data_IF_873751000366
#
_entry.id   IF_873751000366
#
_cell.length_a   1.000
_cell.length_b   1.000
_cell.length_c   1.000
_cell.angle_alpha   90.00
_cell.angle_beta   90.00
_cell.angle_gamma   90.00
#
_symmetry.space_group_name_H-M   'P 1'
#
loop_
_entity.id
_entity.type
_entity.pdbx_description
1 polymer ?
#
# COMPACT_ATOMS: atom_id res chain seq x y z
N UNK A 1 -17.16 -12.66 9.69
CA UNK A 1 -16.90 -13.35 11.30
C UNK A 1 -17.53 -12.21 11.95
N UNK A 2 -16.58 -10.77 12.09
CA UNK A 2 -16.93 -9.93 12.88
C UNK A 2 -18.13 -8.54 12.25
N UNK A 3 -17.79 -8.37 10.86
CA UNK A 3 -18.85 -7.52 10.66
C UNK A 3 -20.35 -8.24 10.57
N UNK A 4 -20.52 -9.89 10.39
CA UNK A 4 -21.68 -10.72 10.54
C UNK A 4 -22.20 -10.35 12.26
N UNK A 5 -21.03 -10.50 13.08
CA UNK A 5 -21.38 -10.44 14.76
C UNK A 5 -22.03 -8.74 14.90
N UNK A 6 -21.77 -7.88 13.97
CA UNK A 6 -22.51 -6.67 14.71
C UNK A 6 -23.84 -7.20 14.20
N UNK A 7 -24.39 -7.41 13.01
CA UNK A 7 -25.88 -8.02 12.70
C UNK A 7 -26.59 -8.84 14.15
N UNK A 8 -25.65 -9.79 14.76
CA UNK A 8 -26.26 -10.39 15.69
C UNK A 8 -26.39 -9.09 16.93
N UNK A 9 -25.47 -8.26 17.39
CA UNK A 9 -25.48 -7.73 18.43
C UNK A 9 -26.65 -6.71 18.18
N UNK A 10 -27.05 -6.13 16.86
CA UNK A 10 -28.21 -5.25 16.27
C UNK A 10 -29.65 -5.82 16.65
N UNK A 11 -29.79 -7.19 15.99
CA UNK A 11 -30.57 -7.88 15.93
C UNK A 11 -31.59 -7.81 17.17
N UNK A 12 -30.11 -8.98 18.56
CA UNK A 12 -30.71 -9.09 19.90
C UNK A 12 -30.94 -7.61 20.18
N UNK A 13 -30.36 -6.62 20.29
CA UNK A 13 -30.32 -5.59 20.93
C UNK A 13 -31.98 -5.01 20.47
N UNK A 14 -32.25 -5.29 19.06
CA UNK A 14 -33.83 -4.71 19.04
C UNK A 14 -34.97 -5.01 19.32
N UNK A 15 -34.78 -6.65 19.83
CA UNK A 15 -35.52 -7.51 20.18
C UNK A 15 -35.81 -7.68 21.79
N UNK A 16 -34.71 -7.72 22.57
CA UNK A 16 -34.07 -7.46 23.58
C UNK A 16 -34.88 -6.17 24.28
N UNK A 17 -34.89 -5.01 23.42
CA UNK A 17 -35.11 -3.46 24.00
C UNK A 17 -36.86 -3.24 23.85
N UNK A 18 -37.51 -4.48 23.18
CA UNK A 18 -39.49 -4.53 22.74
C UNK A 18 -39.54 -5.75 24.56
N UNK A 19 -38.40 -5.86 24.82
CA UNK A 19 -38.84 -7.02 26.05
C UNK A 19 -38.59 -8.67 25.81
N UNK A 20 -38.31 -8.88 24.42
CA UNK A 20 -38.40 -10.25 24.40
C UNK A 20 -37.09 -10.46 25.13
N UNK A 21 -37.49 -11.99 25.64
CA UNK A 21 -36.54 -12.71 26.27
C UNK A 21 -35.04 -12.72 25.68
N UNK A 22 -34.28 -12.98 25.76
CA UNK A 22 -32.93 -13.15 24.80
C UNK A 22 -32.72 -14.58 24.31
N UNK A 23 -33.23 -15.88 24.76
CA UNK A 23 -33.67 -16.97 23.99
C UNK A 23 -34.44 -16.89 22.90
N UNK A 24 -35.75 -16.30 22.81
CA UNK A 24 -36.56 -16.32 21.97
C UNK A 24 -36.24 -15.10 20.91
N UNK A 25 -35.46 -14.15 21.49
CA UNK A 25 -34.91 -13.05 20.61
C UNK A 25 -33.48 -13.71 19.46
N UNK A 26 -33.08 -14.43 19.74
CA UNK A 26 -32.03 -15.38 19.32
C UNK A 26 -32.65 -16.16 18.37
N UNK A 27 -33.66 -17.11 18.47
CA UNK A 27 -35.03 -17.58 17.41
C UNK A 27 -34.91 -16.70 16.94
N UNK A 28 -35.75 -15.62 16.63
CA UNK A 28 -36.54 -14.52 15.91
C UNK A 28 -35.55 -13.98 15.02
N UNK A 29 -34.33 -13.94 15.25
CA UNK A 29 -33.43 -13.11 14.49
C UNK A 29 -32.81 -13.87 13.81
N UNK A 30 -32.55 -15.07 13.27
CA UNK A 30 -31.95 -16.36 13.25
C UNK A 30 -32.28 -16.47 11.73
N UNK A 31 -33.05 -16.32 11.34
CA UNK A 31 -33.69 -16.19 9.86
C UNK A 31 -33.75 -14.77 8.98
N UNK A 32 -33.31 -13.80 10.11
CA UNK A 32 -32.98 -12.37 9.48
C UNK A 32 -31.36 -12.56 8.93
N UNK A 33 -30.38 -12.84 9.54
CA UNK A 33 -29.45 -13.23 9.54
C UNK A 33 -28.33 -13.64 7.99
N UNK A 34 -28.07 -13.12 7.59
CA UNK A 34 -27.37 -13.30 5.94
C UNK A 34 -26.38 -13.98 6.18
N UNK A 35 -25.25 -13.87 7.06
CA UNK A 35 -24.20 -14.60 7.44
C UNK A 35 -24.05 -16.19 8.12
N UNK A 36 -23.37 -16.75 7.79
CA UNK A 36 -23.23 -17.95 7.44
C UNK A 36 -23.10 -18.41 9.26
N UNK A 37 -21.48 -17.58 9.61
CA UNK A 37 -21.48 -17.56 10.41
C UNK A 37 -21.87 -17.11 11.95
N UNK A 38 -22.51 -16.59 11.57
CA UNK A 38 -23.68 -15.68 12.73
C UNK A 38 -24.55 -16.59 12.86
N UNK A 39 -25.26 -17.31 11.97
CA UNK A 39 -26.56 -18.21 11.91
C UNK A 39 -25.83 -19.55 12.67
N UNK A 40 -24.70 -20.11 12.13
CA UNK A 40 -24.12 -21.09 13.26
C UNK A 40 -24.00 -20.86 14.54
N UNK A 41 -23.51 -19.78 15.00
CA UNK A 41 -23.42 -19.38 16.22
C UNK A 41 -24.52 -19.57 17.05
N UNK A 42 -25.36 -18.64 17.12
CA UNK A 42 -26.60 -18.63 17.22
C UNK A 42 -27.67 -20.13 17.35
N UNK A 43 -27.49 -20.68 15.96
CA UNK A 43 -27.96 -21.62 16.28
C UNK A 43 -26.98 -22.93 17.43
N UNK A 44 -26.18 -22.90 17.50
CA UNK A 44 -25.07 -23.97 18.46
C UNK A 44 -25.79 -23.06 19.98
N UNK A 45 -25.79 -21.86 20.10
CA UNK A 45 -26.04 -21.79 21.35
C UNK A 45 -27.51 -21.89 21.79
N UNK A 46 -28.64 -21.90 20.85
CA UNK A 46 -30.07 -22.07 21.02
C UNK A 46 -30.00 -23.78 20.98
N UNK A 47 -29.25 -24.40 20.36
CA UNK A 47 -29.42 -26.39 20.88
C UNK A 47 -28.59 -26.73 21.97
N UNK A 48 -27.59 -26.08 22.26
CA UNK A 48 -27.11 -26.18 23.92
C UNK A 48 -28.54 -25.63 24.81
N UNK A 49 -28.88 -24.64 24.74
CA UNK A 49 -29.87 -24.34 25.94
C UNK A 49 -31.22 -25.35 25.84
N UNK A 50 -31.55 -25.77 24.43
CA UNK A 50 -32.57 -26.79 24.71
C UNK A 50 -32.45 -27.79 24.59
N UNK A 51 -31.14 -28.41 24.35
CA UNK A 51 -30.93 -29.54 24.52
C UNK A 51 -30.43 -30.65 25.47
N UNK A 52 -29.58 -29.17 26.00
CA UNK A 52 -28.69 -29.70 26.68
C UNK A 52 -29.04 -29.16 28.52
N UNK A 53 -30.27 -28.37 28.55
CA UNK A 53 -30.82 -27.53 29.37
C UNK A 53 -29.87 -26.69 29.82
N UNK A 54 -28.61 -26.31 29.25
CA UNK A 54 -27.86 -25.40 29.47
C UNK A 54 -28.06 -23.93 29.77
N UNK A 55 -27.78 -22.89 31.24
CA UNK A 55 -27.96 -21.45 31.21
C UNK A 55 -27.41 -21.13 29.95
N UNK A 56 -27.80 -19.45 29.72
CA UNK A 56 -26.92 -19.03 28.56
C UNK A 56 -25.53 -18.46 28.56
N UNK A 57 -25.23 -18.52 29.66
CA UNK A 57 -23.58 -18.69 30.25
C UNK A 57 -22.71 -19.98 29.84
N UNK A 58 -23.64 -20.89 30.04
CA UNK A 58 -22.74 -22.04 29.94
C UNK A 58 -22.87 -22.54 28.42
N UNK A 59 -23.99 -22.46 27.75
CA UNK A 59 -24.26 -22.18 26.40
C UNK A 59 -23.29 -21.62 25.39
N UNK A 60 -22.61 -20.31 25.70
CA UNK A 60 -21.39 -19.88 24.98
C UNK A 60 -20.63 -20.20 25.48
N UNK A 61 -20.40 -20.51 27.16
CA UNK A 61 -18.76 -20.34 27.18
C UNK A 61 -18.40 -22.22 28.18
N UNK A 62 -19.24 -22.83 27.83
CA UNK A 62 -18.79 -24.31 28.74
C UNK A 62 -17.58 -24.74 28.20
N UNK A 63 -17.21 -25.68 28.69
CA UNK A 63 -15.66 -25.79 28.17
C UNK A 63 -15.41 -26.72 27.42
N UNK A 64 -15.94 -27.69 27.47
CA UNK A 64 -16.36 -28.99 25.92
C UNK A 64 -16.92 -28.39 25.03
N UNK A 65 -18.04 -27.25 25.59
CA UNK A 65 -19.65 -27.44 24.41
C UNK A 65 -20.21 -26.35 24.23
N UNK A 66 -19.65 -25.29 24.70
CA UNK A 66 -20.07 -24.02 24.56
C UNK A 66 -19.54 -23.06 23.00
N UNK A 67 -20.41 -22.57 22.47
CA UNK A 67 -21.14 -22.04 21.21
C UNK A 67 -19.12 -21.41 20.91
N UNK A 68 -18.58 -20.75 21.69
CA UNK A 68 -17.37 -20.08 21.79
C UNK A 68 -16.06 -20.88 21.37
N UNK A 69 -16.36 -22.01 21.54
CA UNK A 69 -15.16 -23.08 21.16
C UNK A 69 -15.14 -23.29 19.45
N UNK A 70 -16.23 -22.82 18.67
CA UNK A 70 -16.18 -23.00 17.22
C UNK A 70 -15.70 -21.72 16.65
N UNK A 71 -15.96 -20.69 17.79
CA UNK A 71 -15.66 -19.07 17.12
C UNK A 71 -14.64 -18.17 17.87
N UNK A 72 -13.39 -19.08 17.59
CA UNK A 72 -11.89 -18.51 18.12
C UNK A 72 -11.53 -16.81 18.21
N UNK A 73 -12.75 -16.20 17.90
CA UNK A 73 -12.18 -13.99 18.05
C UNK A 73 -12.29 -14.19 19.45
N UNK A 74 -11.41 -13.31 20.06
CA UNK A 74 -11.35 -12.31 21.19
C UNK A 74 -11.77 -11.30 21.31
N UNK A 75 -12.44 -10.76 20.01
CA UNK A 75 -13.33 -10.00 20.11
C UNK A 75 -14.60 -10.35 20.66
N UNK A 76 -15.45 -11.57 20.31
CA UNK A 76 -16.68 -12.08 20.22
C UNK A 76 -16.95 -12.56 21.51
N UNK A 77 -15.47 -13.13 21.67
CA UNK A 77 -15.53 -13.72 23.38
C UNK A 77 -15.63 -12.53 24.12
N UNK A 78 -15.08 -11.67 24.20
CA UNK A 78 -14.83 -9.94 25.49
C UNK A 78 -16.23 -9.82 25.31
N UNK A 79 -16.96 -9.42 23.79
CA UNK A 79 -17.95 -8.84 23.87
C UNK A 79 -19.56 -10.05 24.71
N UNK A 80 -19.19 -10.88 24.15
CA UNK A 80 -20.26 -12.47 24.64
C UNK A 80 -20.21 -11.95 26.26
N UNK A 81 -19.08 -12.26 26.83
CA UNK A 81 -18.66 -11.82 27.81
C UNK A 81 -19.71 -10.45 28.70
N UNK A 82 -19.13 -9.39 28.26
CA UNK A 82 -19.81 -8.50 28.78
C UNK A 82 -21.12 -8.15 28.54
N UNK A 83 -21.94 -9.36 27.15
CA UNK A 83 -23.39 -8.51 27.39
C UNK A 83 -23.51 -10.11 28.45
N UNK A 84 -24.07 -11.02 28.81
CA UNK A 84 -23.79 -12.03 30.40
C UNK A 84 -24.11 -11.46 31.09
N UNK A 85 -22.45 -10.34 31.15
CA UNK A 85 -22.57 -9.80 32.84
C UNK A 85 -23.23 -8.78 33.04
N UNK A 86 -24.33 -8.55 31.47
CA UNK A 86 -25.41 -7.40 31.48
C UNK A 86 -26.57 -7.91 31.94
N UNK A 87 -26.52 -9.25 31.71
CA UNK A 87 -27.72 -9.77 31.67
C UNK A 87 -28.28 -10.11 32.52
N UNK A 88 -27.29 -10.17 33.58
CA UNK A 88 -27.82 -10.57 35.02
C UNK A 88 -28.32 -8.57 35.62
N UNK A 89 -28.19 -7.88 34.78
CA UNK A 89 -28.79 -6.57 35.34
C UNK A 89 -29.58 -5.77 34.72
N UNK A 90 -30.60 -6.35 33.90
CA UNK A 90 -32.02 -6.10 33.30
C UNK A 90 -32.06 -5.80 31.75
N UNK A 91 -32.92 -6.22 31.36
CA UNK A 91 -32.84 -6.16 29.92
C UNK A 91 -32.81 -4.96 29.08
N UNK A 92 -33.52 -3.97 29.43
CA UNK A 92 -33.45 -3.08 29.18
C UNK A 92 -31.29 -1.94 29.06
N UNK A 93 -30.86 -2.65 29.92
CA UNK A 93 -29.53 -2.59 30.01
C UNK A 93 -28.28 -3.26 29.04
N UNK A 94 -28.99 -4.45 28.70
CA UNK A 94 -28.53 -5.14 27.53
C UNK A 94 -28.94 -4.69 26.32
N UNK A 95 -30.12 -4.33 26.14
CA UNK A 95 -30.45 -3.57 24.94
C UNK A 95 -29.62 -2.80 24.39
N UNK A 96 -29.59 -1.49 25.26
CA UNK A 96 -28.48 -0.52 25.39
C UNK A 96 -27.02 -0.59 25.06
N UNK A 97 -26.46 -1.71 26.08
CA UNK A 97 -25.02 -2.17 25.27
C UNK A 97 -24.95 -3.14 24.03
N UNK A 98 -25.46 -3.94 23.97
CA UNK A 98 -25.71 -4.53 22.63
C UNK A 98 -25.67 -3.40 21.21
N UNK A 99 -26.90 -2.29 21.25
CA UNK A 99 -26.84 -1.41 20.25
C UNK A 99 -25.71 -0.79 20.48
N UNK A 100 -25.28 -0.44 21.34
CA UNK A 100 -23.78 0.51 21.66
C UNK A 100 -22.47 0.20 21.00
N UNK A 101 -22.30 -1.52 20.91
CA UNK A 101 -21.50 -1.95 20.59
C UNK A 101 -21.62 -2.35 19.17
N UNK A 102 -22.99 -2.68 18.80
CA UNK A 102 -22.51 -3.01 17.17
C UNK A 102 -22.44 -1.35 16.45
N UNK A 103 -23.02 -0.61 17.27
CA UNK A 103 -22.83 1.07 16.62
C UNK A 103 -21.31 0.95 16.18
N UNK A 104 -20.43 0.99 17.54
CA UNK A 104 -19.34 0.84 17.77
C UNK A 104 -18.25 0.28 16.54
N UNK A 105 -18.94 -1.52 16.32
CA UNK A 105 -18.21 -2.28 15.84
C UNK A 105 -18.25 -1.64 14.13
N UNK A 106 -19.83 -1.23 13.88
CA UNK A 106 -20.18 -0.19 12.73
C UNK A 106 -18.86 1.14 12.09
N UNK A 107 -18.59 1.98 13.21
CA UNK A 107 -17.76 2.48 13.33
C UNK A 107 -16.41 2.15 13.01
N UNK A 108 -16.12 1.67 13.67
CA UNK A 108 -14.74 1.13 13.72
C UNK A 108 -14.09 0.26 11.72
N UNK A 109 -15.31 -0.40 11.36
CA UNK A 109 -15.28 -0.91 9.78
C UNK A 109 -15.23 0.30 8.86
N UNK A 110 -16.54 1.48 9.36
CA UNK A 110 -16.01 2.53 8.56
C UNK A 110 -14.79 2.98 8.64
N UNK A 111 -13.94 3.29 9.85
CA UNK A 111 -12.92 3.81 9.80
C UNK A 111 -11.45 2.74 8.95
N UNK A 112 -11.43 1.72 9.52
CA UNK A 112 -11.17 0.80 8.72
C UNK A 112 -10.85 0.96 6.96
N UNK A 113 -12.33 1.12 6.55
CA UNK A 113 -12.17 0.97 5.18
C UNK A 113 -12.15 2.75 4.67
N UNK A 114 -12.17 3.60 5.16
CA UNK A 114 -11.57 4.97 4.75
C UNK A 114 -9.74 4.88 4.92
N UNK A 115 -9.34 4.62 5.82
CA UNK A 115 -7.60 3.97 5.96
C UNK A 115 -7.39 3.51 5.01
N UNK A 116 -8.24 2.01 4.84
CA UNK A 116 -8.11 1.52 3.88
C UNK A 116 -7.76 2.24 2.10
N UNK A 117 -8.90 3.22 1.68
CA UNK A 117 -9.70 3.76 0.57
C UNK A 117 -8.25 4.76 0.40
N UNK A 118 -7.81 5.41 1.72
CA UNK A 118 -7.04 6.76 1.62
C UNK A 118 -5.50 5.70 1.04
N UNK A 119 -5.63 4.60 1.95
CA UNK A 119 -3.75 4.25 1.81
C UNK A 119 -3.95 3.24 -0.44
N UNK A 120 -5.28 2.94 -0.46
CA UNK A 120 -4.77 2.59 -1.66
C UNK A 120 -4.89 3.39 -3.27
N UNK A 121 -5.05 4.74 -2.88
CA UNK A 121 -4.80 6.07 -3.36
C UNK A 121 -3.37 6.05 -3.72
N UNK A 122 -2.23 5.97 -2.50
CA UNK A 122 -1.01 6.34 -2.36
C UNK A 122 -0.20 4.78 -2.51
N UNK A 123 -0.69 3.94 -2.91
CA UNK A 123 -0.69 2.46 -2.89
C UNK A 123 0.14 2.81 -4.53
N UNK A 124 -1.43 3.22 -5.38
CA UNK A 124 -1.85 2.92 -6.50
C UNK A 124 -0.38 3.93 -7.14
N UNK A 125 -0.19 5.60 -6.67
CA UNK A 125 0.13 6.62 -6.96
C UNK A 125 1.93 5.89 -6.97
N UNK A 126 2.72 5.17 -5.55
CA UNK A 126 3.86 4.24 -5.27
C UNK A 126 4.01 3.81 -6.71
N UNK A 127 3.00 2.67 -7.17
CA UNK A 127 3.12 1.71 -8.47
C UNK A 127 3.51 2.45 -9.60
N UNK A 128 2.42 3.51 -9.46
CA UNK A 128 3.18 4.31 -11.09
C UNK A 128 4.24 4.75 -11.21
N UNK A 129 4.98 5.39 -9.42
CA UNK A 129 5.98 6.00 -9.39
C UNK A 129 6.90 4.79 -9.95
N UNK A 130 7.32 3.68 -9.41
CA UNK A 130 8.27 3.05 -9.46
C UNK A 130 8.30 1.61 -10.83
N UNK A 131 7.38 2.48 -11.23
CA UNK A 131 6.94 0.93 -12.86
C UNK A 131 6.96 2.14 -13.91
N UNK A 132 6.95 3.59 -14.04
CA UNK A 132 6.48 4.10 -14.88
C UNK A 132 7.70 5.62 -14.57
N UNK A 133 7.61 6.36 -13.46
CA UNK A 133 7.56 7.71 -13.71
C UNK A 133 9.22 7.29 -13.10
N UNK A 134 9.52 6.86 -12.34
CA UNK A 134 11.24 7.02 -11.95
C UNK A 134 11.84 6.50 -12.91
N UNK A 135 11.65 5.16 -13.58
CA UNK A 135 12.24 4.77 -14.60
C UNK A 135 12.46 5.92 -15.86
N UNK A 136 11.21 6.38 -16.39
CA UNK A 136 11.91 7.83 -17.29
C UNK A 136 11.83 8.20 -16.71
N UNK A 137 12.09 9.28 -15.38
CA UNK A 137 12.79 10.75 -15.45
C UNK A 137 14.19 9.95 -15.31
N UNK A 138 14.93 8.73 -14.68
CA UNK A 138 16.15 8.76 -14.45
C UNK A 138 16.62 7.92 -15.68
N UNK A 139 15.98 7.47 -16.72
CA UNK A 139 16.17 7.42 -18.45
C UNK A 139 16.34 8.37 -19.26
N UNK A 140 15.50 9.21 -18.94
CA UNK A 140 15.80 10.87 -20.02
C UNK A 140 17.21 11.76 -19.37
N UNK A 141 17.21 11.69 -17.53
CA UNK A 141 18.69 12.29 -17.60
C UNK A 141 19.82 11.40 -17.63
N UNK A 142 19.70 10.39 -17.42
CA UNK A 142 21.07 9.42 -18.51
C UNK A 142 21.35 9.85 -19.69
N UNK A 143 20.51 9.93 -20.73
CA UNK A 143 20.57 10.97 -22.05
C UNK A 143 21.12 12.21 -21.71
N UNK A 144 20.68 13.06 -21.07
CA UNK A 144 20.58 14.91 -21.13
C UNK A 144 22.42 14.76 -20.61
N UNK A 145 22.62 13.97 -19.46
CA UNK A 145 24.16 14.25 -18.84
C UNK A 145 24.96 13.38 -19.62
N UNK A 146 24.88 12.41 -20.37
CA UNK A 146 25.76 12.10 -21.98
C UNK A 146 25.71 13.16 -22.46
N UNK A 147 24.71 14.13 -23.33
CA UNK A 147 24.48 15.65 -24.00
C UNK A 147 25.62 16.40 -23.54
N UNK A 148 25.39 16.83 -22.39
CA UNK A 148 26.25 17.74 -21.75
C UNK A 148 27.71 17.62 -21.74
N UNK A 149 28.11 16.10 -21.36
CA UNK A 149 29.07 15.78 -21.58
C UNK A 149 29.78 16.08 -23.05
N UNK A 150 29.44 15.56 -23.89
CA UNK A 150 29.94 15.60 -25.32
C UNK A 150 29.78 16.60 -25.97
N UNK A 151 29.07 17.64 -25.30
CA UNK A 151 29.01 19.46 -25.70
C UNK A 151 30.18 19.88 -25.46
N UNK A 152 30.61 19.41 -24.21
CA UNK A 152 31.34 20.58 -23.12
C UNK A 152 32.71 20.24 -23.88
N UNK A 153 32.89 18.66 -24.47
CA UNK A 153 33.61 17.87 -25.33
C UNK A 153 34.28 18.85 -26.60
N UNK A 154 32.70 18.87 -27.13
CA UNK A 154 32.58 19.88 -28.41
C UNK A 154 33.63 20.86 -28.13
N UNK A 155 32.67 21.54 -26.86
CA UNK A 155 33.41 22.96 -27.32
C UNK A 155 34.76 23.10 -27.02
N UNK A 156 35.04 22.06 -26.05
CA UNK A 156 36.87 22.09 -25.65
C UNK A 156 37.65 21.84 -26.90
N UNK A 157 37.35 20.85 -27.33
CA UNK A 157 37.87 20.99 -28.90
C UNK A 157 37.94 21.85 -30.18
N UNK A 158 36.87 22.68 -30.38
CA UNK A 158 36.50 23.88 -30.99
C UNK A 158 37.62 25.11 -30.39
N UNK A 159 37.49 25.33 -29.24
CA UNK A 159 38.37 26.55 -28.72
C UNK A 159 39.65 26.12 -28.09
N UNK A 160 39.66 25.11 -28.06
CA UNK A 160 40.94 24.26 -27.42
C UNK A 160 42.03 24.95 -28.57
N UNK A 161 41.94 25.53 -29.57
CA UNK A 161 42.47 26.33 -30.55
C UNK A 161 42.98 27.61 -30.26
N UNK A 162 42.22 28.07 -29.36
CA UNK A 162 42.14 29.56 -29.29
C UNK A 162 43.26 29.87 -28.57
N UNK A 163 44.65 30.92 -28.87
CA UNK A 163 45.56 31.04 -27.63
C UNK A 163 45.00 31.91 -26.92
N UNK A 164 45.65 31.41 -25.49
CA UNK A 164 45.85 31.77 -24.21
C UNK A 164 45.66 33.47 -23.79
N UNK A 165 46.27 34.28 -24.99
CA UNK A 165 45.98 36.01 -24.49
C UNK A 165 44.78 36.23 -25.13
N UNK A 166 44.19 37.06 -24.28
CA UNK A 166 42.87 38.02 -24.82
C UNK A 166 42.24 37.70 -23.78
N UNK A 167 40.72 38.29 -24.00
CA UNK A 167 39.41 38.13 -23.09
C UNK A 167 38.76 37.11 -23.33
N UNK A 168 39.45 36.15 -24.20
CA UNK A 168 38.95 34.63 -24.30
C UNK A 168 39.57 33.68 -23.51
N UNK A 169 40.40 34.49 -22.85
CA UNK A 169 41.45 33.23 -21.51
C UNK A 169 40.36 33.05 -20.57
N UNK A 170 39.64 34.30 -19.77
CA UNK A 170 38.19 33.96 -19.11
C UNK A 170 37.44 32.27 -19.40
N UNK A 171 36.96 32.23 -20.26
CA UNK A 171 36.56 30.98 -21.09
C UNK A 171 37.40 30.02 -21.10
N UNK A 172 38.35 30.02 -21.62
CA UNK A 172 39.50 28.91 -21.37
C UNK A 172 39.61 28.39 -19.85
N UNK A 173 39.81 29.41 -18.72
CA UNK A 173 39.37 29.21 -17.31
C UNK A 173 38.34 28.63 -17.05
N UNK A 174 37.15 28.54 -17.18
CA UNK A 174 36.01 28.02 -17.14
C UNK A 174 35.65 26.51 -17.56
N UNK A 175 36.54 26.24 -19.17
CA UNK A 175 36.26 25.15 -19.83
C UNK A 175 37.49 24.24 -19.35
N UNK A 176 38.79 24.61 -19.01
CA UNK A 176 38.95 23.79 -18.12
C UNK A 176 39.04 23.39 -16.57
N UNK A 177 38.37 24.15 -16.25
CA UNK A 177 37.78 23.31 -14.96
C UNK A 177 36.68 22.23 -15.31
N UNK A 178 35.85 22.36 -15.98
CA UNK A 178 34.29 21.39 -16.31
C UNK A 178 36.03 20.54 -16.58
N UNK A 179 36.85 20.74 -17.69
CA UNK A 179 37.81 19.37 -18.40
C UNK A 179 38.17 18.83 -17.31
N UNK A 180 38.84 18.94 -16.11
CA UNK A 180 39.30 18.88 -15.20
C UNK A 180 38.20 17.83 -13.85
N UNK A 181 36.66 18.04 -14.19
CA UNK A 181 35.72 16.73 -13.72
C UNK A 181 35.77 15.90 -14.56
N UNK A 182 36.95 14.72 -14.29
CA UNK A 182 36.86 13.44 -14.85
C UNK A 182 35.63 12.54 -14.57
N UNK A 183 34.51 13.17 -14.42
CA UNK A 183 33.03 12.47 -14.54
C UNK A 183 32.91 11.86 -15.92
N UNK A 184 33.55 10.28 -16.32
CA UNK A 184 32.79 10.03 -17.27
C UNK A 184 31.52 9.83 -17.73
N UNK A 185 30.73 9.41 -18.88
CA UNK A 185 29.31 9.19 -18.76
C UNK A 185 28.85 7.96 -18.07
N UNK A 186 29.76 7.12 -18.11
CA UNK A 186 29.49 5.69 -18.10
C UNK A 186 29.68 5.59 -16.37
N UNK A 187 30.19 6.43 -15.49
CA UNK A 187 30.58 6.67 -14.25
C UNK A 187 29.04 7.34 -13.78
N UNK A 188 28.53 8.30 -14.60
CA UNK A 188 26.93 8.77 -14.09
C UNK A 188 25.83 8.10 -14.60
N UNK A 189 25.87 7.32 -15.45
CA UNK A 189 25.05 6.13 -16.00
C UNK A 189 25.34 5.02 -14.58
N UNK A 190 26.65 4.93 -14.06
CA UNK A 190 26.12 3.58 -12.86
C UNK A 190 25.10 4.32 -11.92
N UNK A 191 25.93 5.30 -11.09
CA UNK A 191 25.29 6.31 -10.12
C UNK A 191 23.72 6.15 -10.44
N UNK A 192 23.30 6.55 -11.41
CA UNK A 192 21.84 6.55 -11.50
C UNK A 192 21.08 5.04 -11.50
N UNK A 193 22.02 4.21 -12.33
CA UNK A 193 21.25 2.91 -12.08
C UNK A 193 21.26 2.26 -11.12
N UNK A 194 22.14 2.74 -9.97
CA UNK A 194 21.75 1.90 -8.51
C UNK A 194 21.11 3.29 -7.84
N UNK A 195 20.63 4.66 -8.12
CA UNK A 195 20.01 5.41 -7.67
C UNK A 195 18.43 4.67 -7.92
N UNK A 196 18.01 4.31 -8.96
CA UNK A 196 16.36 3.80 -9.70
C UNK A 196 16.59 2.54 -9.16
N UNK A 197 17.48 1.72 -9.14
CA UNK A 197 17.22 -0.05 -8.06
C UNK A 197 17.37 0.41 -6.70
N UNK A 198 17.74 1.00 -6.30
CA UNK A 198 17.39 1.32 -4.60
C UNK A 198 16.40 1.80 -4.26
N UNK A 199 15.74 3.16 -5.33
CA UNK A 199 14.03 3.76 -5.12
C UNK A 199 13.28 2.86 -5.61
N UNK A 200 13.53 2.05 -6.41
CA UNK A 200 12.35 0.83 -6.95
C UNK A 200 12.21 0.01 -5.82
N UNK A 201 13.19 -0.39 -5.03
CA UNK A 201 12.69 -1.52 -3.73
C UNK A 201 12.31 -0.82 -2.67
N UNK A 202 12.55 0.19 -2.35
CA UNK A 202 12.13 1.34 -1.21
C UNK A 202 10.83 1.31 -1.18
N UNK A 203 10.17 1.70 -2.76
CA UNK A 203 8.78 2.38 -2.74
C UNK A 203 7.90 0.70 -2.44
N UNK A 204 8.76 -0.45 -3.08
CA UNK A 204 8.47 -1.46 -3.49
C UNK A 204 7.97 -1.99 -1.58
N UNK A 205 8.90 -1.82 -0.79
CA UNK A 205 9.17 -2.19 0.60
C UNK A 205 7.53 -1.85 1.36
N UNK A 206 8.04 -0.40 0.83
CA UNK A 206 6.54 0.73 1.75
C UNK A 206 5.17 0.03 0.97
N UNK A 207 4.90 -0.04 -0.33
CA UNK A 207 3.75 -0.57 -1.27
C UNK A 207 3.06 -1.80 0.08
N UNK A 208 4.32 -3.05 -0.11
CA UNK A 208 3.58 -4.17 1.01
C UNK A 208 3.84 -4.10 1.55
N UNK A 209 4.49 -3.31 2.42
CA UNK A 209 3.78 -3.38 4.20
C UNK A 209 2.66 -2.57 4.43
N UNK A 210 2.25 -1.57 3.18
CA UNK A 210 1.20 -1.15 3.89
C UNK A 210 -0.25 -2.15 3.40
N UNK A 211 -0.09 -2.87 2.34
CA UNK A 211 -0.90 -3.57 1.60
C UNK A 211 -1.39 -4.96 1.88
N UNK A 212 0.06 -5.63 2.39
CA UNK A 212 -0.37 -7.24 2.89
C UNK A 212 0.26 -6.87 4.56
N UNK A 213 0.98 -6.15 4.85
CA UNK A 213 2.03 -6.49 6.30
C UNK A 213 3.05 -6.78 5.94
N UNK A 214 3.47 -7.47 7.81
CA UNK A 214 4.91 -8.33 7.49
C UNK A 214 4.95 -9.54 6.72
N UNK A 215 4.38 -9.94 5.38
CA UNK A 215 4.58 -10.73 5.10
C UNK A 215 5.88 -10.49 3.75
N UNK A 216 7.35 -11.57 4.24
CA UNK A 216 8.37 -11.57 3.39
C UNK A 216 8.17 -12.26 1.83
N UNK A 217 6.87 -13.62 1.85
CA UNK A 217 6.81 -13.47 0.38
C UNK A 217 6.17 -12.84 -0.70
N UNK A 218 5.35 -11.98 -0.02
CA UNK A 218 4.43 -11.02 -0.63
C UNK A 218 5.51 -9.84 -1.01
N UNK A 219 6.37 -9.53 -0.05
CA UNK A 219 7.12 -8.22 0.08
C UNK A 219 8.27 -8.74 -1.45
N UNK A 220 8.63 -9.59 -1.22
CA UNK A 220 9.47 -10.52 -2.45
C UNK A 220 9.08 -10.09 -4.20
N UNK A 221 7.87 -10.76 -3.62
CA UNK A 221 7.40 -10.66 -5.09
C UNK A 221 6.91 -9.26 -5.41
N UNK A 222 6.57 -8.41 -5.11
CA UNK A 222 6.80 -7.24 -4.80
C UNK A 222 7.74 -6.11 -5.54
N UNK A 223 8.51 -6.82 -4.55
CA UNK A 223 10.30 -5.98 -5.16
C UNK A 223 10.74 -6.80 -6.53
N UNK A 224 10.46 -7.73 -6.80
CA UNK A 224 10.87 -8.51 -8.05
C UNK A 224 9.80 -7.99 -9.26
N UNK A 225 8.58 -7.77 -9.45
CA UNK A 225 7.61 -7.74 -10.18
C UNK A 225 7.56 -5.68 -10.57
N UNK A 226 8.32 -5.34 -9.55
CA UNK A 226 8.61 -3.47 -9.78
C UNK A 226 9.88 -3.31 -10.42
N UNK A 227 10.41 -4.16 -10.21
CA UNK A 227 11.97 -3.83 -10.49
C UNK A 227 12.15 -4.37 -11.62
N UNK A 228 11.32 -5.73 -12.65
CA UNK A 228 11.63 -6.42 -13.77
C UNK A 228 11.04 -5.19 -14.64
N UNK A 229 9.64 -4.76 -14.17
CA UNK A 229 8.83 -3.84 -15.22
C UNK A 229 9.60 -2.15 -15.25
N UNK A 230 9.92 -2.03 -13.70
CA UNK A 230 10.49 -0.89 -14.33
C UNK A 230 12.05 -0.69 -14.73
N UNK A 231 12.95 -1.81 -14.89
CA UNK A 231 13.96 -1.75 -15.08
C UNK A 231 13.91 -2.00 -16.72
N UNK A 232 12.72 -2.81 -17.10
CA UNK A 232 12.74 -3.15 -18.20
C UNK A 232 11.91 -1.22 -19.02
N UNK A 233 11.69 -0.59 -18.33
CA UNK A 233 11.17 0.73 -18.74
C UNK A 233 12.41 1.68 -18.80
N UNK A 234 13.57 1.53 -17.80
CA UNK A 234 14.40 2.48 -17.54
C UNK A 234 14.94 2.38 -19.01
N UNK A 235 15.72 0.96 -19.26
CA UNK A 235 16.49 0.57 -20.10
C UNK A 235 15.90 1.07 -21.63
N UNK A 236 14.43 0.70 -21.77
CA UNK A 236 13.51 1.21 -23.15
C UNK A 236 13.55 2.78 -23.24
N UNK A 237 13.42 3.47 -22.10
CA UNK A 237 13.37 4.74 -22.05
C UNK A 237 14.78 5.08 -22.75
N UNK A 238 15.68 5.22 -21.95
CA UNK A 238 17.59 5.47 -22.16
C UNK A 238 17.36 5.46 -23.74
N UNK A 239 17.08 3.62 -24.24
CA UNK A 239 17.09 3.90 -25.87
C UNK A 239 16.81 4.98 -26.48
N UNK A 240 15.06 5.14 -26.43
CA UNK A 240 14.24 6.32 -27.27
C UNK A 240 15.06 7.18 -27.08
N UNK A 241 15.07 8.15 -25.35
CA UNK A 241 15.47 9.24 -25.79
C UNK A 241 17.25 9.51 -25.99
N UNK A 242 17.81 8.60 -25.98
CA UNK A 242 19.26 8.62 -27.03
C UNK A 242 18.93 8.90 -28.47
N UNK A 243 18.04 7.87 -29.17
CA UNK A 243 18.13 7.93 -30.94
C UNK A 243 17.46 9.44 -31.02
N UNK A 244 16.52 9.81 -30.27
CA UNK A 244 15.91 11.05 -30.03
C UNK A 244 17.05 12.55 -30.13
N UNK A 245 17.66 12.23 -29.17
CA UNK A 245 18.99 13.07 -28.89
C UNK A 245 20.46 13.22 -29.56
N UNK A 246 20.47 12.19 -29.99
CA UNK A 246 22.01 12.12 -30.69
C UNK A 246 21.60 12.66 -31.90
N UNK A 247 20.64 12.82 -33.24
CA UNK A 247 20.51 13.63 -33.85
C UNK A 247 20.65 14.85 -33.70
N UNK A 248 20.25 15.78 -32.93
CA UNK A 248 20.16 16.78 -32.60
C UNK A 248 21.27 17.51 -32.16
N UNK A 249 22.50 16.63 -31.49
CA UNK A 249 24.07 17.08 -30.66
C UNK A 249 24.60 17.08 -32.30
N UNK A 250 24.42 16.29 -33.74
CA UNK A 250 25.11 15.98 -35.03
C UNK A 250 24.95 17.31 -35.53
N UNK A 251 23.86 17.90 -35.68
CA UNK A 251 23.00 19.19 -36.01
C UNK A 251 23.49 20.01 -35.65
N UNK A 252 23.62 20.61 -34.09
CA UNK A 252 24.14 21.62 -33.51
C UNK A 252 25.70 21.41 -33.70
N UNK A 253 26.66 20.25 -33.95
CA UNK A 253 27.69 20.41 -34.25
C UNK A 253 28.72 21.07 -36.00
N UNK A 254 27.58 20.19 -36.81
CA UNK A 254 27.62 20.74 -38.15
C UNK A 254 27.19 22.38 -38.45
N UNK A 255 26.48 22.96 -37.48
CA UNK A 255 25.85 24.34 -37.68
C UNK A 255 26.81 25.38 -36.93
N UNK A 256 28.11 24.65 -36.28
CA UNK A 256 28.89 25.00 -35.44
C UNK A 256 30.37 25.44 -36.24
N UNK A 257 30.58 24.22 -36.94
CA UNK A 257 31.94 24.01 -38.40
C UNK A 257 31.10 24.15 -39.11
N UNK A 258 31.44 25.05 -39.99
CA UNK A 258 31.00 24.77 -41.81
C UNK A 258 31.86 23.75 -42.47
N UNK A 259 31.30 23.56 -43.37
CA UNK A 259 32.40 22.06 -44.15
C UNK A 259 32.96 22.79 -44.99
N UNK A 260 34.35 22.37 -44.30
CA UNK A 260 35.81 23.17 -45.15
C UNK A 260 35.29 22.60 -46.96
#
# INVERSE_FOLDING_TARGET
>A
MEDEFREILFGLGQEIDRGVPIEVAIEKIIPTLRGNHSIKLLQKIISNIKYKNFTLEQAIFHEKEGAINYFPSRLIHSILKAVIDAANKGTKIVSEIMISISKYLTNLHKTQKIVQDNFSEVISSMQMQARILLPLICGVMNTLTYMIIEMVNFIGKTFGGISTEGPAASYAGFLSMWKGLAISPATFQLAIGFYSIETIIILSWFMSGIEVGVDKISLHNGISKNLIVGGLMYFAVSIISFMILTPFLSIVQLTIVPPA
#
